data_IF_205019825172
#
_entry.id   IF_205019825172
#
_cell.length_a   1.000
_cell.length_b   1.000
_cell.length_c   1.000
_cell.angle_alpha   90.00
_cell.angle_beta   90.00
_cell.angle_gamma   90.00
#
_symmetry.space_group_name_H-M   'P 1'
#
loop_
_entity.id
_entity.type
_entity.pdbx_description
1 polymer ?
#
# COMPACT_ATOMS: atom_id res chain seq x y z
N UNK A 1 5.99 10.09 2.54
CA UNK A 1 4.98 9.29 2.56
C UNK A 1 4.79 8.92 1.07
N UNK A 2 4.40 7.29 0.98
CA UNK A 2 4.41 6.74 -0.68
C UNK A 2 2.67 6.24 -0.37
N UNK A 3 1.76 7.07 -1.67
CA UNK A 3 0.71 6.16 -1.55
C UNK A 3 0.42 5.54 -2.75
N UNK A 4 -0.42 4.82 -2.37
CA UNK A 4 -1.16 4.12 -3.50
C UNK A 4 -2.29 3.62 -3.15
N UNK A 5 -3.61 4.41 -4.50
CA UNK A 5 -4.97 4.94 -4.28
C UNK A 5 -5.13 3.16 -5.38
N UNK A 6 -6.16 2.47 -4.85
CA UNK A 6 -7.19 1.70 -5.87
C UNK A 6 -8.09 2.20 -6.27
N UNK A 7 -9.10 2.75 -7.20
CA UNK A 7 -10.01 2.93 -7.30
C UNK A 7 -11.30 2.04 -7.64
N UNK A 8 -12.19 1.99 -7.18
CA UNK A 8 -13.25 1.15 -7.49
C UNK A 8 -13.66 0.37 -8.19
N UNK A 9 -13.06 1.05 -9.71
CA UNK A 9 -12.92 0.57 -11.15
C UNK A 9 -11.81 -0.46 -11.02
N UNK A 10 -11.09 -0.51 -10.92
CA UNK A 10 -9.83 -1.06 -11.09
C UNK A 10 -10.20 -3.21 -10.68
N UNK A 11 -9.52 -3.75 -11.14
CA UNK A 11 -9.87 -5.28 -11.11
C UNK A 11 -9.22 -5.80 -9.61
N UNK A 12 -7.74 -4.87 -9.08
CA UNK A 12 -8.03 -4.65 -7.99
C UNK A 12 -8.93 -4.72 -6.16
N UNK A 13 -9.80 -3.73 -6.98
CA UNK A 13 -11.06 -3.24 -5.80
C UNK A 13 -11.50 -4.06 -5.07
N UNK A 14 -11.82 -5.35 -5.17
CA UNK A 14 -12.23 -6.29 -4.90
C UNK A 14 -11.70 -6.98 -3.75
N UNK A 15 -10.09 -7.20 -3.86
CA UNK A 15 -9.22 -7.78 -2.58
C UNK A 15 -8.39 -6.43 -1.90
N UNK A 16 -8.82 -5.09 -2.62
CA UNK A 16 -8.17 -4.36 -1.51
C UNK A 16 -9.53 -4.00 -0.28
N UNK A 17 -10.63 -4.22 -1.14
CA UNK A 17 -11.87 -4.13 -0.13
C UNK A 17 -11.82 -5.25 1.12
N UNK A 18 -11.83 -6.57 0.53
CA UNK A 18 -11.40 -7.08 1.61
C UNK A 18 -9.99 -7.33 2.15
N UNK A 19 -9.30 -6.85 2.55
CA UNK A 19 -8.26 -6.32 2.72
C UNK A 19 -8.40 -5.24 3.87
N UNK A 20 -8.83 -4.48 3.61
CA UNK A 20 -9.22 -3.26 4.64
C UNK A 20 -10.71 -4.09 5.21
N UNK A 21 -11.70 -4.74 4.98
CA UNK A 21 -12.96 -4.97 5.75
C UNK A 21 -12.02 -6.29 7.08
N UNK A 22 -11.39 -6.90 6.38
CA UNK A 22 -10.77 -8.14 7.49
C UNK A 22 -9.48 -7.30 8.67
N UNK A 23 -8.75 -6.09 7.54
CA UNK A 23 -8.19 -5.38 9.09
C UNK A 23 -9.00 -4.70 10.24
N UNK A 24 -9.96 -3.86 9.63
CA UNK A 24 -10.94 -3.34 10.48
C UNK A 24 -11.98 -3.88 11.33
N UNK A 25 -12.10 -5.54 10.96
CA UNK A 25 -12.58 -5.79 12.06
C UNK A 25 -11.96 -6.65 12.88
N UNK A 26 -10.71 -6.82 12.71
CA UNK A 26 -9.36 -7.37 13.52
C UNK A 26 -8.70 -5.97 14.34
N UNK A 27 -9.02 -5.00 13.96
CA UNK A 27 -8.37 -3.18 14.47
C UNK A 27 -9.03 -3.36 15.93
N UNK A 28 -10.15 -3.59 16.47
CA UNK A 28 -10.89 -3.24 17.80
C UNK A 28 -10.39 -2.76 18.72
N UNK A 29 -8.90 -3.16 18.98
CA UNK A 29 -7.90 -2.73 20.09
C UNK A 29 -7.35 -1.63 19.82
N UNK A 30 -7.00 -1.22 18.79
CA UNK A 30 -5.69 -0.43 18.41
C UNK A 30 -6.00 1.20 17.79
N UNK A 31 -7.73 1.44 18.24
CA UNK A 31 -8.11 2.31 17.69
C UNK A 31 -7.77 2.53 15.97
N UNK A 32 -8.84 3.65 15.51
CA UNK A 32 -8.36 3.69 13.63
C UNK A 32 -7.87 4.81 13.81
N UNK A 33 -6.73 5.37 12.90
CA UNK A 33 -6.36 6.72 12.54
C UNK A 33 -7.45 7.41 11.78
N UNK A 34 -7.28 9.25 12.23
CA UNK A 34 -8.26 10.11 11.98
C UNK A 34 -8.10 10.15 10.80
N UNK A 35 -8.85 10.74 10.34
CA UNK A 35 -9.21 11.22 8.84
C UNK A 35 -7.61 12.59 8.44
N UNK A 36 -7.48 12.74 6.76
CA UNK A 36 -6.71 13.13 6.71
C UNK A 36 -6.63 13.03 5.34
N UNK A 37 -6.40 14.47 4.31
CA UNK A 37 -5.81 14.58 2.83
C UNK A 37 -4.44 14.37 2.85
N UNK A 38 -4.67 13.50 1.57
CA UNK A 38 -3.36 12.92 0.70
C UNK A 38 -3.54 13.61 -0.52
N UNK A 39 -2.77 14.32 -1.39
CA UNK A 39 -2.45 14.54 -2.55
C UNK A 39 -4.35 14.78 -2.93
N UNK A 40 -4.77 15.59 -2.27
CA UNK A 40 -6.08 15.48 -2.93
C UNK A 40 -7.12 15.05 -2.23
N UNK A 41 -6.87 13.73 -2.08
CA UNK A 41 -8.25 12.52 -1.83
C UNK A 41 -8.10 12.42 -0.46
N UNK A 42 -9.13 12.57 0.51
CA UNK A 42 -9.90 12.67 1.48
C UNK A 42 -9.78 10.96 1.82
N UNK A 43 -8.96 10.89 3.05
CA UNK A 43 -9.15 9.37 3.40
C UNK A 43 -9.59 9.06 4.56
N UNK A 44 -9.80 8.28 5.51
CA UNK A 44 -10.87 8.14 6.91
C UNK A 44 -10.34 6.41 7.30
N UNK A 45 -10.86 6.34 8.53
CA UNK A 45 -10.41 5.08 9.49
C UNK A 45 -9.48 4.28 9.11
N UNK A 46 -8.50 5.01 9.03
CA UNK A 46 -7.29 4.01 9.00
C UNK A 46 -6.85 3.30 9.65
N UNK A 47 -6.04 2.18 9.42
CA UNK A 47 -5.52 0.93 10.40
C UNK A 47 -4.32 0.81 9.89
N UNK A 48 -3.16 1.33 11.06
CA UNK A 48 -1.76 0.48 10.98
C UNK A 48 -2.15 -1.15 10.89
N UNK A 49 -1.24 -1.66 9.59
CA UNK A 49 -1.50 -2.94 9.38
C UNK A 49 -0.18 -4.11 10.24
N UNK A 50 -0.41 -4.53 11.07
CA UNK A 50 0.38 -5.40 11.75
C UNK A 50 1.25 -6.20 10.75
N UNK A 51 2.36 -6.52 11.81
CA UNK A 51 3.75 -6.92 10.92
C UNK A 51 2.62 -8.44 9.72
N UNK A 52 1.79 -9.36 11.24
CA UNK A 52 1.70 -10.65 10.67
C UNK A 52 0.80 -10.40 9.51
N UNK A 53 0.11 -9.10 8.73
CA UNK A 53 -1.01 -9.11 7.95
C UNK A 53 -0.36 -8.39 7.08
N UNK A 54 0.57 -7.94 6.32
CA UNK A 54 1.79 -6.86 5.81
C UNK A 54 1.54 -8.35 4.22
N UNK A 55 1.60 -9.27 4.54
CA UNK A 55 2.05 -10.28 3.20
C UNK A 55 0.31 -9.97 2.82
N UNK A 56 -0.80 -9.51 3.17
CA UNK A 56 -2.22 -9.62 2.60
C UNK A 56 -2.15 -8.81 1.31
N UNK A 57 -1.22 -7.26 1.52
CA UNK A 57 -1.29 -5.89 0.62
C UNK A 57 0.12 -6.42 -0.14
N UNK A 58 0.96 -7.47 0.28
CA UNK A 58 2.01 -7.18 -0.92
C UNK A 58 1.41 -8.62 -1.74
N UNK A 59 0.50 -9.42 -1.60
CA UNK A 59 0.34 -9.95 -2.22
C UNK A 59 -1.07 -9.78 -3.38
N UNK A 60 -0.99 -8.20 -3.12
CA UNK A 60 -1.78 -7.17 -4.04
C UNK A 60 -1.07 -7.00 -5.07
N UNK A 61 -0.05 -7.58 -5.19
CA UNK A 61 0.86 -7.21 -6.34
C UNK A 61 0.94 -5.64 -7.14
N UNK A 62 1.02 -4.62 -6.29
CA UNK A 62 0.13 -3.40 -6.99
C UNK A 62 1.38 -2.65 -8.32
N UNK A 63 2.39 -3.34 -8.05
CA UNK A 63 3.76 -3.00 -9.47
C UNK A 63 2.81 -3.69 -10.46
N UNK A 64 1.42 -4.43 -11.19
CA UNK A 64 0.55 -5.03 -11.85
C UNK A 64 -0.07 -3.93 -12.29
N UNK A 65 -0.62 -2.86 -11.64
CA UNK A 65 -1.68 -1.66 -12.06
C UNK A 65 -1.20 -0.05 -12.03
N UNK A 66 0.60 -0.17 -12.55
CA UNK A 66 1.36 0.79 -12.74
C UNK A 66 0.65 1.67 -13.72
N UNK A 67 0.52 1.19 -14.57
CA UNK A 67 -0.15 2.04 -15.83
C UNK A 67 -1.55 2.04 -16.00
N UNK A 68 -2.24 1.77 -15.40
CA UNK A 68 -3.78 1.03 -15.03
C UNK A 68 -4.23 2.78 -14.83
N UNK A 69 -4.91 3.26 -15.42
CA UNK A 69 -5.75 4.66 -14.82
C UNK A 69 -7.23 4.31 -13.88
N UNK A 70 -7.33 3.66 -13.13
CA UNK A 70 -7.62 3.23 -12.02
C UNK A 70 -6.88 3.22 -10.85
N UNK A 71 -5.47 3.19 -10.86
CA UNK A 71 -4.38 3.43 -9.73
C UNK A 71 -4.05 4.73 -10.01
N UNK A 72 -3.46 5.25 -8.75
CA UNK A 72 -2.76 6.51 -8.66
C UNK A 72 -1.76 6.18 -7.33
N UNK A 73 -0.62 7.32 -8.13
CA UNK A 73 0.12 6.55 -6.94
C UNK A 73 1.14 7.45 -7.30
N UNK A 74 2.60 7.81 -6.67
CA UNK A 74 3.58 8.61 -6.38
C UNK A 74 4.50 8.10 -6.40
N UNK A 75 4.66 6.47 -6.73
CA UNK A 75 5.68 5.84 -6.77
C UNK A 75 5.75 5.55 -8.14
N UNK A 76 7.31 5.31 -8.16
CA UNK A 76 7.42 4.36 -9.59
C UNK A 76 7.34 3.67 -9.49
N UNK A 77 7.64 2.53 -10.81
CA UNK A 77 7.27 0.69 -11.17
C UNK A 77 8.42 0.00 -10.16
N UNK A 78 9.52 0.91 -9.89
CA UNK A 78 10.80 0.14 -9.12
C UNK A 78 10.46 -0.23 -7.55
N UNK A 79 9.95 1.09 -6.91
CA UNK A 79 9.49 1.38 -5.71
C UNK A 79 8.75 0.19 -5.57
N UNK A 80 7.32 0.30 -6.16
CA UNK A 80 6.14 -0.88 -5.91
C UNK A 80 6.63 -2.53 -5.93
N UNK A 81 7.78 -2.62 -7.09
CA UNK A 81 8.39 -3.81 -6.72
C UNK A 81 9.25 -4.27 -5.31
N UNK A 82 9.90 -3.47 -4.96
CA UNK A 82 10.67 -3.22 -3.98
C UNK A 82 9.71 -3.42 -2.51
N UNK A 83 8.46 -3.03 -2.38
CA UNK A 83 7.72 -3.00 -1.19
C UNK A 83 8.13 -4.77 -0.60
N UNK A 84 8.80 -4.36 1.06
CA UNK A 84 8.38 -5.40 1.58
C UNK A 84 7.59 -5.61 2.88
N UNK A 85 8.16 -6.38 3.76
CA UNK A 85 7.45 -6.90 5.21
C UNK A 85 7.97 -5.56 5.86
N UNK A 86 9.13 -4.96 5.91
CA UNK A 86 9.50 -4.12 7.16
C UNK A 86 8.87 -2.61 6.72
N UNK A 87 8.26 -2.45 5.53
CA UNK A 87 7.99 -1.26 5.23
C UNK A 87 6.56 -0.92 6.16
N UNK A 88 6.39 0.80 6.51
CA UNK A 88 5.59 0.70 7.34
C UNK A 88 4.15 0.84 6.50
N UNK A 89 3.05 0.45 7.06
CA UNK A 89 1.67 -0.17 5.73
C UNK A 89 0.89 0.32 6.59
N UNK A 90 -0.07 1.41 5.88
CA UNK A 90 -1.26 1.54 6.64
C UNK A 90 -2.18 1.52 5.43
N UNK A 91 -3.48 1.18 5.52
CA UNK A 91 -4.84 1.69 4.98
C UNK A 91 -5.94 2.33 4.91
N UNK A 92 -6.57 3.17 4.57
CA UNK A 92 -7.66 3.98 4.47
C UNK A 92 -8.92 3.42 3.59
N UNK A 93 -10.04 3.71 4.11
CA UNK A 93 -11.05 4.02 2.81
C UNK A 93 -11.05 5.43 2.44
N UNK A 94 -11.25 5.83 1.38
CA UNK A 94 -10.97 6.99 0.47
C UNK A 94 -12.68 7.39 -0.77
N UNK A 95 -12.80 8.43 -0.94
CA UNK A 95 -13.90 8.31 -1.68
C UNK A 95 -14.50 8.06 -2.71
N UNK A 96 -13.19 7.27 -3.29
CA UNK A 96 -13.66 6.47 -4.37
C UNK A 96 -12.72 5.37 -4.15
N UNK A 97 -12.18 4.61 -3.00
CA UNK A 97 -11.70 3.58 -3.04
C UNK A 97 -10.57 3.01 -2.22
N UNK A 98 -9.85 2.69 -2.40
CA UNK A 98 -8.60 2.17 -1.02
C UNK A 98 -7.60 3.09 -1.33
N UNK A 99 -6.64 3.25 -0.35
CA UNK A 99 -5.21 4.04 -0.09
C UNK A 99 -4.41 3.71 0.64
N UNK A 100 -3.63 3.13 0.54
CA UNK A 100 -2.29 2.46 0.99
C UNK A 100 -1.12 3.49 1.28
N UNK A 101 -0.81 3.51 2.55
CA UNK A 101 0.08 4.58 2.58
C UNK A 101 1.52 3.54 3.07
N UNK A 102 2.90 3.67 2.74
CA UNK A 102 3.69 3.44 2.32
C UNK A 102 4.59 4.25 3.06
N UNK A 103 5.47 3.84 4.37
CA UNK A 103 6.51 4.32 5.10
C UNK A 103 8.00 3.44 5.12
N UNK A 104 9.12 4.59 5.21
CA UNK A 104 10.41 3.88 5.59
C UNK A 104 10.60 3.23 4.33
N UNK A 105 9.91 3.25 3.25
CA UNK A 105 10.42 2.61 1.61
C UNK A 105 11.64 3.05 1.27
N UNK A 106 12.46 2.12 0.67
CA UNK A 106 13.60 1.92 0.55
C UNK A 106 13.96 2.58 -0.82
N UNK A 107 14.49 3.73 -0.96
CA UNK A 107 14.50 4.64 -2.32
C UNK A 107 15.86 3.81 -2.98
N UNK A 108 16.42 3.56 -2.46
CA UNK A 108 18.00 2.79 -3.54
C UNK A 108 17.51 1.01 -3.38
N UNK A 109 18.11 0.98 -4.69
CA UNK A 109 17.91 -0.69 -4.86
C UNK A 109 18.50 -1.98 -3.82
N UNK A 110 17.99 -2.31 -3.64
CA UNK A 110 17.97 -3.71 -2.79
C UNK A 110 19.44 -4.34 -2.76
N UNK A 111 20.82 -4.37 -2.55
CA UNK A 111 22.24 -4.91 -2.88
C UNK A 111 21.58 -6.60 -3.15
N UNK A 112 21.59 -6.68 -4.68
CA UNK A 112 21.35 -8.00 -5.13
C UNK A 112 22.83 -8.69 -5.36
N UNK A 113 23.03 -9.74 -5.32
CA UNK A 113 24.04 -10.53 -5.58
C UNK A 113 24.82 -10.47 -4.52
N UNK A 114 26.06 -11.80 -4.45
CA UNK A 114 27.23 -12.67 -3.25
C UNK A 114 27.34 -10.93 -3.26
N UNK A 115 27.99 -10.44 -3.50
CA UNK A 115 28.76 -8.74 -3.28
C UNK A 115 27.76 -7.46 -3.37
N UNK A 116 26.55 -7.34 -2.99
CA UNK A 116 25.76 -6.14 -2.85
C UNK A 116 25.59 -5.26 -4.04
N UNK A 117 26.37 -5.48 -5.08
CA UNK A 117 26.38 -4.92 -6.43
C UNK A 117 26.56 -5.44 -7.71
N UNK A 118 25.39 -6.29 -8.06
CA UNK A 118 25.97 -6.94 -9.36
C UNK A 118 24.64 -6.14 -9.98
N UNK A 119 25.19 -5.42 -11.32
CA UNK A 119 24.84 -4.75 -12.21
C UNK A 119 24.20 -5.40 -13.48
N UNK A 120 24.31 -7.02 -13.20
CA UNK A 120 23.35 -7.72 -14.17
C UNK A 120 22.41 -8.00 -14.00
#
# INVERSE_FOLDING_TARGET
>A
MYYALILETSRKAKAARNIYDYLHKNSHKRGLLPEQKVEGYLIKDGIIVPQQDKHRILNLRLFDEHLSPYFKTNMNLFILIMLDDQVGMQVFKADHGWMFLFDNVQYLPKPFGTQGYDMR
#
